data_IF_295039555785
#
_entry.id   IF_295039555785
#
_cell.length_a   1.000
_cell.length_b   1.000
_cell.length_c   1.000
_cell.angle_alpha   90.00
_cell.angle_beta   90.00
_cell.angle_gamma   90.00
#
_symmetry.space_group_name_H-M   'P 1'
#
loop_
_entity.id
_entity.type
_entity.pdbx_description
1 polymer ?
#
# COMPACT_ATOMS: atom_id res chain seq x y z
N UNK A 1 19.85 19.87 5.38
CA UNK A 1 18.67 19.31 6.05
C UNK A 1 17.45 19.50 5.04
N UNK A 2 17.17 20.63 4.11
CA UNK A 2 16.12 20.26 3.19
C UNK A 2 15.76 18.60 2.05
N UNK A 3 16.89 17.73 2.05
CA UNK A 3 16.30 16.93 0.78
C UNK A 3 16.31 15.78 2.13
N UNK A 4 16.62 16.03 3.70
CA UNK A 4 16.02 14.86 4.49
C UNK A 4 14.90 14.46 4.27
N UNK A 5 14.26 14.70 4.47
CA UNK A 5 12.69 14.62 4.34
C UNK A 5 12.23 13.43 3.01
N UNK A 6 12.72 13.98 1.60
CA UNK A 6 12.72 12.94 0.68
C UNK A 6 13.22 11.71 0.92
N UNK A 7 14.39 11.64 1.60
CA UNK A 7 14.85 10.03 2.44
C UNK A 7 14.20 9.85 3.00
N UNK A 8 13.44 10.47 4.11
CA UNK A 8 12.79 9.68 5.15
C UNK A 8 10.66 9.52 4.12
N UNK A 9 10.73 9.83 3.45
CA UNK A 9 9.28 9.65 2.51
C UNK A 9 9.61 8.30 1.62
N UNK A 10 11.08 8.02 1.03
CA UNK A 10 11.20 7.24 0.43
C UNK A 10 10.97 6.03 1.32
N UNK A 11 12.43 5.86 2.47
CA UNK A 11 12.33 4.93 2.85
C UNK A 11 11.12 4.13 3.72
N UNK A 12 10.11 5.39 4.29
CA UNK A 12 8.91 4.87 4.41
C UNK A 12 8.04 4.29 3.48
N UNK A 13 7.90 4.88 2.39
CA UNK A 13 7.27 4.62 1.04
C UNK A 13 7.71 2.98 0.60
N UNK A 14 8.66 2.84 0.73
CA UNK A 14 9.44 1.18 0.47
C UNK A 14 9.21 0.30 1.56
N UNK A 15 9.28 0.73 2.94
CA UNK A 15 8.42 -0.03 4.08
C UNK A 15 6.92 -0.64 3.56
N UNK A 16 6.37 0.36 3.03
CA UNK A 16 4.42 0.29 2.53
C UNK A 16 5.12 -0.67 1.12
N UNK A 17 5.45 -0.21 0.57
CA UNK A 17 5.37 -1.09 -1.03
C UNK A 17 6.00 -2.52 -0.17
N UNK A 18 6.95 -2.74 0.70
CA UNK A 18 7.41 -4.26 0.44
C UNK A 18 6.33 -5.13 1.56
N UNK A 19 5.67 -4.51 2.37
CA UNK A 19 4.75 -4.98 2.66
C UNK A 19 3.63 -5.73 1.86
N UNK A 20 3.34 -5.20 1.31
CA UNK A 20 2.20 -4.78 0.32
C UNK A 20 2.64 -6.14 -0.61
N UNK A 21 4.48 -6.02 -1.22
CA UNK A 21 4.68 -7.20 -1.93
C UNK A 21 4.86 -8.64 -0.93
N UNK A 22 5.16 -8.86 0.29
CA UNK A 22 4.70 -9.44 0.96
C UNK A 22 3.24 -10.42 1.65
N UNK A 23 2.96 -9.27 1.31
CA UNK A 23 1.11 -9.94 1.51
C UNK A 23 0.40 -10.53 -0.13
N UNK A 24 1.18 -10.71 -1.28
CA UNK A 24 1.14 -11.05 -2.05
C UNK A 24 1.87 -12.06 -2.43
N UNK A 25 3.14 -12.61 -1.97
CA UNK A 25 4.02 -13.22 -2.46
C UNK A 25 3.62 -14.25 -0.98
N UNK A 26 3.20 -14.06 0.51
CA UNK A 26 2.88 -15.04 1.25
C UNK A 26 1.71 -15.03 1.76
N UNK A 27 1.06 -13.80 2.45
CA UNK A 27 -0.14 -14.19 2.73
C UNK A 27 -1.03 -14.65 1.76
N UNK A 28 -1.25 -13.99 0.74
CA UNK A 28 -1.86 -13.94 -0.13
C UNK A 28 -2.34 -15.88 -0.59
N UNK A 29 -1.06 -16.40 -1.20
CA UNK A 29 -0.79 -17.70 -1.75
C UNK A 29 -1.37 -19.12 -0.36
N UNK A 30 -1.11 -18.46 1.61
CA UNK A 30 -1.72 -19.28 2.48
C UNK A 30 -3.24 -19.32 2.43
N UNK A 31 -3.71 -17.82 2.25
CA UNK A 31 -5.19 -17.27 2.46
C UNK A 31 -6.12 -18.26 0.95
N UNK A 32 -5.35 -18.90 0.31
CA UNK A 32 -6.04 -19.09 -1.09
C UNK A 32 -5.79 -20.92 -1.27
N UNK A 33 -4.96 -21.62 -0.24
CA UNK A 33 -4.58 -22.96 -0.64
C UNK A 33 -5.47 -24.12 -0.19
N UNK A 34 -6.24 -23.66 1.00
CA UNK A 34 -7.43 -24.75 0.69
C UNK A 34 -8.43 -24.02 1.57
N UNK A 35 -9.56 -23.25 0.42
CA UNK A 35 -10.59 -22.43 1.22
C UNK A 35 -11.99 -23.65 1.14
N UNK A 36 -12.63 -23.67 2.63
CA UNK A 36 -11.92 -22.67 3.49
C UNK A 36 -11.30 -22.48 4.64
N UNK A 37 -11.04 -23.99 4.99
CA UNK A 37 -9.97 -24.21 6.22
C UNK A 37 -8.76 -23.14 6.37
N UNK A 38 -7.97 -22.94 5.29
CA UNK A 38 -7.30 -21.90 5.21
C UNK A 38 -7.48 -20.31 5.61
N UNK A 39 -8.73 -19.94 5.24
CA UNK A 39 -9.41 -18.50 5.76
C UNK A 39 -9.77 -18.69 6.85
N UNK A 40 -9.92 -19.76 7.92
CA UNK A 40 -10.64 -19.98 8.55
C UNK A 40 -9.32 -19.49 10.27
N UNK A 41 -8.12 -20.36 9.09
CA UNK A 41 -6.90 -20.33 9.59
C UNK A 41 -6.13 -18.88 9.64
N UNK A 42 -5.99 -17.90 8.71
CA UNK A 42 -6.35 -16.98 8.71
C UNK A 42 -7.00 -15.55 9.81
N UNK A 43 -8.62 -16.04 9.60
CA UNK A 43 -9.23 -14.77 10.59
C UNK A 43 -8.50 -15.34 12.12
N UNK A 44 -8.36 -16.95 12.43
CA UNK A 44 -7.66 -16.83 13.50
C UNK A 44 -6.73 -16.24 14.12
N UNK A 45 -5.46 -16.31 12.98
CA UNK A 45 -4.14 -15.61 12.90
C UNK A 45 -4.39 -14.15 13.39
N UNK A 46 -5.49 -13.12 12.35
CA UNK A 46 -6.08 -12.13 12.62
C UNK A 46 -6.51 -11.45 13.70
N UNK A 47 -7.41 -12.09 14.76
CA UNK A 47 -8.02 -11.65 15.72
C UNK A 47 -7.65 -10.59 16.45
N UNK A 48 -6.41 -10.45 16.54
CA UNK A 48 -6.09 -9.27 17.87
C UNK A 48 -5.64 -8.31 16.78
N UNK A 49 -4.70 -8.64 15.56
CA UNK A 49 -4.03 -7.78 15.16
C UNK A 49 -4.33 -7.89 13.62
N UNK A 50 -4.35 -7.09 12.72
CA UNK A 50 -4.43 -7.13 11.15
C UNK A 50 -3.16 -6.13 10.24
N UNK A 51 -2.58 -6.80 9.15
CA UNK A 51 -2.15 -5.77 8.10
C UNK A 51 -2.64 -4.28 8.11
N UNK A 52 -3.90 -4.16 8.46
CA UNK A 52 -4.99 -2.86 8.37
C UNK A 52 -4.36 -2.26 9.47
N UNK A 53 -4.03 -2.34 10.69
CA UNK A 53 -3.12 -1.83 12.12
C UNK A 53 -2.32 -0.83 11.67
N UNK A 54 -1.01 -1.70 10.33
CA UNK A 54 0.18 -1.13 9.97
C UNK A 54 -0.68 -0.04 9.29
N UNK A 55 -1.08 -0.57 7.98
CA UNK A 55 -1.51 0.61 7.71
C UNK A 55 -2.20 1.89 7.83
N UNK A 56 -2.99 2.12 8.80
CA UNK A 56 -3.62 2.72 9.27
C UNK A 56 -3.09 4.00 10.10
N UNK A 57 -1.77 3.22 10.60
CA UNK A 57 -0.50 4.28 11.59
C UNK A 57 0.31 4.91 10.27
N UNK A 58 0.95 4.21 9.83
CA UNK A 58 2.01 4.31 8.62
C UNK A 58 1.49 4.99 7.54
N UNK A 59 0.55 4.56 6.89
CA UNK A 59 0.21 4.99 5.65
C UNK A 59 -0.61 6.29 5.70
N UNK A 60 -1.24 6.81 7.04
CA UNK A 60 -1.51 8.17 7.91
C UNK A 60 -0.50 9.09 7.59
N UNK A 61 0.44 8.40 8.74
CA UNK A 61 2.01 9.33 8.62
C UNK A 61 2.66 9.81 7.56
N UNK A 62 2.86 9.02 6.38
CA UNK A 62 3.13 8.87 5.32
C UNK A 62 2.81 9.82 4.17
N UNK A 63 1.10 10.02 3.99
CA UNK A 63 0.55 11.34 3.87
C UNK A 63 1.06 12.58 3.88
N UNK A 64 1.31 12.68 5.38
CA UNK A 64 1.38 13.86 5.99
C UNK A 64 2.54 14.51 5.68
N UNK A 65 3.65 13.25 6.15
CA UNK A 65 5.05 13.33 5.43
C UNK A 65 5.11 13.95 3.82
N UNK A 66 4.54 13.45 3.04
CA UNK A 66 4.28 14.09 1.55
C UNK A 66 3.65 14.99 1.59
N UNK A 67 3.15 15.71 1.77
CA UNK A 67 2.54 16.93 2.11
C UNK A 67 3.29 18.10 2.69
N UNK A 68 4.26 17.28 3.85
CA UNK A 68 4.93 18.56 4.21
C UNK A 68 6.78 18.44 3.04
N UNK A 69 6.75 17.41 2.76
CA UNK A 69 7.78 16.99 1.61
C UNK A 69 7.40 18.27 0.51
N UNK A 70 6.67 18.38 -0.18
CA UNK A 70 5.80 19.57 -1.25
C UNK A 70 5.91 20.71 -0.77
N UNK A 71 5.33 20.94 0.44
CA UNK A 71 5.23 22.54 0.70
C UNK A 71 6.41 22.90 1.00
N UNK A 72 7.51 22.21 1.86
CA UNK A 72 8.77 22.19 2.06
C UNK A 72 9.81 22.67 1.14
N UNK A 73 9.69 22.07 -0.21
CA UNK A 73 10.71 21.73 -1.62
C UNK A 73 9.86 23.27 -2.23
N UNK A 74 8.14 23.56 -1.94
CA UNK A 74 8.25 24.33 -3.24
C UNK A 74 8.41 25.12 -3.63
N UNK A 75 9.36 26.26 -2.96
CA UNK A 75 10.14 27.17 -3.58
C UNK A 75 11.43 26.62 -3.69
N UNK A 76 12.00 25.94 -2.80
CA UNK A 76 13.40 25.83 -2.86
C UNK A 76 13.96 24.56 -4.38
N UNK A 77 12.77 24.35 -4.74
CA UNK A 77 13.06 23.32 -5.84
C UNK A 77 11.96 22.94 -6.47
N UNK A 78 11.46 23.92 -8.15
CA UNK A 78 10.24 23.36 -8.25
C UNK A 78 10.60 22.56 -9.53
N UNK A 79 12.12 22.08 -10.12
CA UNK A 79 11.60 20.95 -10.78
C UNK A 79 11.11 19.67 -9.97
N UNK A 80 11.29 19.75 -8.82
CA UNK A 80 11.21 18.80 -7.85
C UNK A 80 9.68 18.28 -7.89
N UNK A 81 8.42 19.24 -7.99
CA UNK A 81 6.98 19.23 -7.83
C UNK A 81 6.47 18.14 -9.30
N UNK A 82 7.48 17.95 -10.49
CA UNK A 82 7.03 17.60 -11.54
C UNK A 82 7.19 15.79 -11.10
N UNK A 83 7.56 15.57 -10.25
CA UNK A 83 8.00 13.97 -9.55
C UNK A 83 7.30 13.72 -8.76
N UNK A 84 7.36 14.66 -7.67
CA UNK A 84 6.93 14.72 -6.12
C UNK A 84 5.18 14.26 -6.07
N UNK A 85 4.57 15.23 -6.82
CA UNK A 85 3.23 15.78 -6.72
C UNK A 85 2.63 13.97 -7.75
N UNK A 86 3.15 13.74 -8.64
CA UNK A 86 2.94 12.45 -8.96
C UNK A 86 2.78 11.02 -7.86
N UNK A 87 3.72 11.22 -7.76
CA UNK A 87 4.27 10.08 -6.92
C UNK A 87 3.60 10.02 -5.66
N UNK A 88 2.84 11.45 -5.08
CA UNK A 88 2.14 11.31 -3.38
C UNK A 88 0.87 11.19 -4.37
N UNK A 89 0.09 11.39 -5.70
CA UNK A 89 -1.07 10.83 -6.45
C UNK A 89 -1.04 9.51 -6.47
N UNK A 90 0.07 8.93 -6.83
CA UNK A 90 -0.17 7.40 -6.86
C UNK A 90 0.10 6.68 -5.64
N UNK A 91 0.53 7.19 -4.78
CA UNK A 91 0.19 6.70 -3.04
C UNK A 91 -1.29 6.90 -2.56
N UNK A 92 -1.99 8.02 -2.96
CA UNK A 92 -3.54 8.08 -2.82
C UNK A 92 -4.37 7.14 -3.45
N UNK A 93 -3.91 6.99 -4.92
CA UNK A 93 -4.65 5.88 -5.89
C UNK A 93 -4.68 4.50 -5.23
N UNK A 94 -3.49 4.14 -5.36
CA UNK A 94 -3.21 2.70 -4.04
C UNK A 94 -4.19 2.65 -2.74
N UNK A 95 -4.47 4.00 -1.88
CA UNK A 95 -5.38 4.07 -0.64
C UNK A 95 -7.13 3.92 -1.20
N UNK A 96 -6.59 4.42 -2.15
CA UNK A 96 -8.29 4.75 -2.87
C UNK A 96 -8.62 3.37 -3.40
N UNK A 97 -7.44 2.69 -3.97
CA UNK A 97 -8.27 1.41 -4.83
C UNK A 97 -8.26 0.21 -3.29
N UNK A 98 -7.42 0.44 -1.95
CA UNK A 98 -7.54 0.33 -1.17
C UNK A 98 -9.31 -0.21 -0.70
N UNK A 99 -9.69 1.50 -0.39
CA UNK A 99 -10.81 0.79 -0.05
C UNK A 99 -12.01 0.94 -0.32
N UNK A 100 -11.64 0.69 -2.12
CA UNK A 100 -12.90 0.71 -2.89
C UNK A 100 -12.83 -0.64 -3.35
N UNK A 101 -12.00 -1.05 -3.83
CA UNK A 101 -11.43 -2.35 -4.22
C UNK A 101 -11.21 -3.48 -3.17
N UNK A 102 -10.11 -3.20 -2.24
CA UNK A 102 -9.98 -4.73 -1.32
C UNK A 102 -11.07 -4.56 0.18
N UNK A 103 -11.17 -3.69 0.63
CA UNK A 103 -11.90 -3.55 1.88
C UNK A 103 -13.61 -4.72 1.01
N UNK A 104 -14.21 -4.39 0.20
CA UNK A 104 -15.32 -5.34 -0.17
C UNK A 104 -15.08 -6.49 -0.34
N UNK A 105 -14.15 -7.28 -0.70
CA UNK A 105 -13.16 -8.06 -0.96
C UNK A 105 -12.55 -9.05 0.91
N UNK A 106 -12.10 -8.01 1.71
CA UNK A 106 -11.54 -8.41 2.81
C UNK A 106 -12.98 -8.92 3.75
N UNK A 107 -13.79 -8.26 3.53
CA UNK A 107 -15.14 -8.59 4.42
C UNK A 107 -15.76 -10.36 3.92
N UNK A 108 -15.56 -10.39 2.47
CA UNK A 108 -16.21 -11.67 2.09
C UNK A 108 -14.97 -12.30 2.38
N UNK A 109 -13.86 -12.04 2.46
CA UNK A 109 -12.60 -13.11 2.89
C UNK A 109 -12.66 -13.46 4.38
N UNK A 110 -12.80 -12.08 5.27
CA UNK A 110 -12.42 -12.08 6.62
C UNK A 110 -13.46 -12.09 7.84
N UNK A 111 -14.61 -11.34 7.02
CA UNK A 111 -15.75 -10.95 8.15
C UNK A 111 -16.61 -12.11 7.73
N UNK A 112 -17.39 -12.14 6.87
CA UNK A 112 -18.57 -12.81 6.49
C UNK A 112 -18.32 -14.25 6.79
N UNK A 113 -19.53 -14.80 7.65
CA UNK A 113 -20.28 -16.42 8.41
C UNK A 113 -21.66 -16.47 8.12
N UNK A 114 -21.79 -17.38 7.37
CA UNK A 114 -20.87 -18.55 7.64
C UNK A 114 -19.73 -18.12 5.87
N UNK A 115 -18.93 -19.26 5.55
CA UNK A 115 -18.39 -18.65 4.23
C UNK A 115 -18.97 -19.24 3.05
N UNK A 116 -19.06 -18.40 2.16
CA UNK A 116 -19.81 -18.57 0.51
C UNK A 116 -18.20 -18.64 0.28
N UNK A 117 -18.26 -20.30 -0.11
CA UNK A 117 -16.86 -20.76 -0.87
C UNK A 117 -16.33 -20.40 -2.51
N UNK A 118 -17.47 -20.16 -3.24
CA UNK A 118 -17.64 -19.44 -4.08
C UNK A 118 -17.01 -18.01 -4.52
N UNK A 119 -17.82 -17.42 -3.37
CA UNK A 119 -17.63 -15.92 -3.54
C UNK A 119 -16.27 -15.82 -2.86
N UNK A 120 -15.50 -16.72 -1.69
CA UNK A 120 -14.47 -16.34 -1.07
C UNK A 120 -13.18 -17.19 -2.31
N UNK A 121 -12.92 -18.24 -2.92
CA UNK A 121 -12.48 -18.04 -4.21
C UNK A 121 -12.09 -17.10 -5.00
N UNK A 122 -13.90 -16.84 -5.93
CA UNK A 122 -13.62 -15.44 -6.41
C UNK A 122 -12.45 -13.94 -5.84
N UNK A 123 -13.40 -13.75 -4.71
CA UNK A 123 -12.85 -12.57 -3.96
C UNK A 123 -11.22 -12.96 -3.77
N UNK A 124 -10.64 -13.81 -3.63
CA UNK A 124 -9.19 -14.00 -2.82
C UNK A 124 -8.53 -14.03 -4.80
N UNK A 125 -8.73 -14.63 -5.60
CA UNK A 125 -8.24 -14.58 -7.00
C UNK A 125 -8.23 -12.98 -7.92
N UNK A 126 -9.06 -12.17 -7.61
CA UNK A 126 -9.39 -10.54 -7.32
C UNK A 126 -8.47 -9.78 -6.65
N UNK A 127 -8.48 -10.41 -5.24
CA UNK A 127 -7.54 -9.52 -4.48
C UNK A 127 -6.12 -9.86 -5.04
N UNK A 128 -5.68 -11.06 -5.05
CA UNK A 128 -4.37 -11.47 -5.59
C UNK A 128 -3.76 -11.08 -6.86
N UNK A 129 -4.88 -10.30 -7.79
CA UNK A 129 -4.25 -9.82 -8.82
C UNK A 129 -4.12 -8.51 -8.61
N UNK A 130 -5.02 -7.93 -7.95
CA UNK A 130 -5.44 -6.57 -7.82
C UNK A 130 -3.98 -6.25 -7.19
N UNK A 131 -3.38 -6.88 -6.31
CA UNK A 131 -2.63 -6.60 -5.16
C UNK A 131 -1.24 -5.85 -5.87
N UNK A 132 -0.19 -6.55 -7.02
CA UNK A 132 0.21 -6.36 -7.78
C UNK A 132 0.52 -5.18 -8.44
N UNK A 133 -1.02 -4.90 -9.04
CA UNK A 133 -1.20 -3.43 -9.66
C UNK A 133 -0.91 -2.46 -8.28
N UNK A 134 -1.34 -2.35 -7.15
CA UNK A 134 -1.33 -1.73 -6.22
C UNK A 134 0.77 -1.55 -5.74
N UNK A 135 0.99 -2.69 -5.65
CA UNK A 135 2.39 -2.98 -6.10
C UNK A 135 3.27 -1.90 -7.17
N UNK A 136 2.73 -1.48 -8.17
CA UNK A 136 2.95 -1.43 -9.25
C UNK A 136 2.68 0.32 -9.05
N UNK A 137 1.99 0.68 -8.25
CA UNK A 137 1.66 2.26 -8.35
C UNK A 137 2.22 2.88 -6.90
N UNK A 138 2.57 1.92 -6.13
CA UNK A 138 3.58 2.25 -4.57
C UNK A 138 4.76 2.45 -5.21
N UNK A 139 5.49 1.52 -6.27
CA UNK A 139 7.10 1.22 -6.49
C UNK A 139 7.33 2.60 -7.50
N UNK A 140 5.78 2.61 -8.36
CA UNK A 140 6.13 4.32 -9.23
C UNK A 140 5.88 5.31 -8.66
N UNK A 141 5.33 5.29 -7.53
CA UNK A 141 5.78 6.54 -6.92
C UNK A 141 6.61 6.79 -6.04
N UNK A 142 7.27 5.50 -5.18
CA UNK A 142 9.08 5.42 -4.95
C UNK A 142 9.80 5.86 -5.99
N UNK A 143 10.11 5.30 -7.25
CA UNK A 143 10.74 5.72 -8.46
C UNK A 143 10.83 7.24 -8.64
N UNK A 144 9.52 7.58 -8.19
CA UNK A 144 8.93 9.01 -8.77
C UNK A 144 9.91 9.97 -7.45
N UNK A 145 9.87 9.27 -6.36
CA UNK A 145 10.19 10.34 -5.48
C UNK A 145 12.02 10.25 -5.44
N UNK A 146 12.45 9.17 -5.75
CA UNK A 146 13.95 8.91 -5.84
C UNK A 146 14.23 9.85 -7.41
N UNK A 147 13.67 9.58 -8.19
CA UNK A 147 14.35 11.12 -9.28
C UNK A 147 14.23 12.28 -8.87
N UNK A 148 12.91 12.88 -7.85
CA UNK A 148 12.62 14.32 -7.58
C UNK A 148 14.29 13.76 -6.30
N UNK A 149 14.49 13.33 -5.79
CA UNK A 149 16.10 13.37 -4.85
C UNK A 149 16.92 13.76 -5.52
N UNK A 150 17.16 12.80 -6.98
CA UNK A 150 18.00 13.19 -7.35
C UNK A 150 18.10 14.43 -8.20
N UNK A 151 17.05 14.81 -8.62
CA UNK A 151 16.99 16.65 -9.21
C UNK A 151 17.22 17.61 -7.91
N UNK A 152 17.58 17.40 -6.79
CA UNK A 152 17.86 18.34 -5.69
C UNK A 152 19.43 18.29 -5.45
N UNK A 153 19.89 17.78 -5.84
CA UNK A 153 21.33 17.52 -6.05
C UNK A 153 22.45 17.92 -7.51
N UNK A 154 21.07 17.93 -7.74
CA UNK A 154 21.77 18.54 -9.77
C UNK A 154 21.24 20.05 -9.93
#
# INVERSE_FOLDING_TARGET
MRPLILFVYIIIGSGILFVNIYNSLIDAPNWGRNIPDSLETARNYFQQKTPGDFFKIVGMSYHLIGLVTIILLWNSYPQVKGYMIPAFVLFILADVLTVVYFFPRNSILFEQKPIDIKAAVQAWKEWSRMNWIRSLLLLTGIVLSCIALHRTYR
#
